data_IF_457280942892
#
_entry.id   IF_457280942892
#
_cell.length_a   1.000
_cell.length_b   1.000
_cell.length_c   1.000
_cell.angle_alpha   90.00
_cell.angle_beta   90.00
_cell.angle_gamma   90.00
#
_symmetry.space_group_name_H-M   'P 1'
#
loop_
_entity.id
_entity.type
_entity.pdbx_description
1 polymer ?
#
# COMPACT_ATOMS: atom_id res chain seq x y z
N UNK A 1 -28.41 9.96 3.61
CA UNK A 1 -26.85 10.29 3.08
C UNK A 1 -27.04 11.34 1.59
N UNK A 2 -26.20 12.22 1.89
CA UNK A 2 -25.85 13.03 0.60
C UNK A 2 -25.81 12.01 -0.74
N UNK A 3 -26.61 12.68 -1.79
CA UNK A 3 -26.46 11.71 -3.00
C UNK A 3 -24.90 11.53 -3.63
N UNK A 4 -24.29 11.57 -3.42
CA UNK A 4 -23.12 12.26 -3.97
C UNK A 4 -22.76 11.56 -5.86
N UNK A 5 -23.78 10.84 -5.98
CA UNK A 5 -23.78 10.53 -7.10
C UNK A 5 -24.98 11.41 -8.22
N UNK A 6 -26.04 12.30 -7.43
CA UNK A 6 -26.78 13.22 -8.10
C UNK A 6 -25.79 14.73 -8.19
N UNK A 7 -25.03 15.01 -7.15
CA UNK A 7 -23.96 15.99 -7.61
C UNK A 7 -23.11 15.99 -8.35
N UNK A 8 -22.70 14.52 -8.51
CA UNK A 8 -21.41 14.33 -9.74
C UNK A 8 -22.13 14.49 -10.95
N UNK A 9 -23.04 13.76 -11.08
CA UNK A 9 -24.16 13.91 -12.34
C UNK A 9 -24.61 15.62 -12.67
N UNK A 10 -24.52 15.76 -11.89
CA UNK A 10 -25.43 17.49 -12.33
C UNK A 10 -24.43 18.33 -12.17
N UNK A 11 -22.60 17.93 -12.22
CA UNK A 11 -21.83 18.89 -11.87
C UNK A 11 -21.04 18.66 -12.99
N UNK A 12 -21.25 19.94 -14.14
CA UNK A 12 -20.65 19.88 -15.65
C UNK A 12 -19.15 20.40 -15.63
N UNK A 13 -18.58 20.84 -14.28
CA UNK A 13 -17.10 21.13 -14.03
C UNK A 13 -16.15 19.57 -13.94
N UNK A 14 -15.23 19.36 -14.52
CA UNK A 14 -14.57 18.12 -13.89
C UNK A 14 -13.79 18.66 -13.30
N UNK A 15 -12.95 19.60 -12.45
CA UNK A 15 -12.82 20.04 -11.56
C UNK A 15 -13.18 19.55 -10.13
N UNK A 16 -14.61 20.52 -10.21
CA UNK A 16 -16.15 20.16 -9.18
C UNK A 16 -15.78 18.29 -9.05
N UNK A 17 -16.36 17.78 -10.03
CA UNK A 17 -16.39 16.38 -10.57
C UNK A 17 -15.43 15.92 -9.69
N UNK A 18 -14.06 15.95 -9.85
CA UNK A 18 -12.91 15.51 -9.25
C UNK A 18 -12.96 15.39 -7.73
N UNK A 19 -13.58 16.63 -7.28
CA UNK A 19 -13.69 17.14 -5.96
C UNK A 19 -14.32 16.35 -4.86
N UNK A 20 -15.55 15.87 -5.84
CA UNK A 20 -16.61 15.28 -5.36
C UNK A 20 -16.12 13.66 -4.56
N UNK A 21 -15.61 12.94 -6.36
CA UNK A 21 -14.84 11.77 -6.66
C UNK A 21 -13.73 11.84 -4.97
N UNK A 22 -13.07 12.83 -4.53
CA UNK A 22 -12.08 12.88 -4.06
C UNK A 22 -12.49 12.85 -2.43
N UNK A 23 -13.59 13.18 -2.29
CA UNK A 23 -14.52 13.63 -0.85
C UNK A 23 -15.37 12.34 -0.53
N UNK A 24 -15.84 11.29 -1.76
CA UNK A 24 -16.49 10.65 -0.88
C UNK A 24 -15.56 9.34 -0.96
N UNK A 25 -14.40 9.25 -2.04
CA UNK A 25 -13.28 8.27 -1.34
C UNK A 25 -12.42 8.32 -0.43
N UNK A 26 -12.39 9.53 0.45
CA UNK A 26 -12.22 9.90 1.99
C UNK A 26 -13.13 9.73 2.67
N UNK A 27 -14.51 9.66 2.50
CA UNK A 27 -15.59 9.13 2.99
C UNK A 27 -15.48 7.88 3.12
N UNK A 28 -15.36 7.27 2.30
CA UNK A 28 -14.98 5.34 2.12
C UNK A 28 -14.17 5.30 3.15
N UNK A 29 -12.95 5.85 3.13
CA UNK A 29 -11.53 5.28 3.45
C UNK A 29 -11.92 5.28 5.16
N UNK A 30 -12.90 6.18 5.68
CA UNK A 30 -13.29 6.76 6.97
C UNK A 30 -13.75 5.50 7.46
N UNK A 31 -14.98 5.05 6.72
CA UNK A 31 -16.01 4.21 7.05
C UNK A 31 -15.67 2.97 7.40
N UNK A 32 -15.09 2.43 6.60
CA UNK A 32 -14.50 0.70 6.65
C UNK A 32 -13.25 0.21 6.94
N UNK A 33 -13.38 -0.42 7.96
CA UNK A 33 -12.00 -1.33 7.70
C UNK A 33 -12.09 -2.16 6.33
N UNK A 34 -11.85 -2.32 5.55
CA UNK A 34 -11.94 -3.00 4.27
C UNK A 34 -10.97 -4.87 4.25
N UNK A 35 -10.40 -4.68 5.05
CA UNK A 35 -8.91 -6.06 5.34
C UNK A 35 -9.47 -5.97 6.51
N UNK A 36 -8.95 -7.29 7.21
CA UNK A 36 -8.97 -7.79 8.84
C UNK A 36 -7.04 -7.59 8.43
N UNK A 37 -6.83 -6.42 9.74
CA UNK A 37 -5.25 -6.27 9.95
C UNK A 37 -4.92 -7.73 10.42
N UNK A 38 -5.53 -7.97 11.39
CA UNK A 38 -4.77 -8.84 11.88
C UNK A 38 -4.35 -10.25 11.27
N UNK A 39 -5.63 -10.89 10.30
CA UNK A 39 -5.25 -11.90 9.38
C UNK A 39 -4.01 -11.44 8.51
N UNK A 40 -4.31 -10.40 7.97
CA UNK A 40 -2.88 -10.07 7.11
C UNK A 40 -1.97 -10.02 7.59
N UNK A 41 -1.53 -9.43 8.82
CA UNK A 41 -0.27 -9.38 9.66
C UNK A 41 -0.17 -10.62 9.74
N UNK A 42 -0.66 -12.03 10.01
CA UNK A 42 -0.54 -13.75 10.25
C UNK A 42 0.29 -14.08 8.79
N UNK A 43 -0.26 -13.11 7.73
CA UNK A 43 -0.09 -14.17 6.57
C UNK A 43 1.35 -13.37 6.07
N UNK A 44 1.57 -12.12 6.54
CA UNK A 44 3.37 -11.30 6.35
C UNK A 44 4.34 -11.82 7.17
N UNK A 45 3.47 -12.09 8.10
CA UNK A 45 4.73 -13.04 9.28
C UNK A 45 4.98 -14.71 9.01
N UNK A 46 3.98 -15.02 8.36
CA UNK A 46 4.13 -16.33 7.22
C UNK A 46 5.17 -16.44 5.97
N UNK A 47 5.00 -15.25 5.64
CA UNK A 47 6.06 -14.63 4.23
C UNK A 47 7.04 -14.80 4.75
N UNK A 48 7.12 -13.56 5.90
CA UNK A 48 8.96 -13.08 6.21
C UNK A 48 9.20 -14.67 6.37
N UNK A 49 8.94 -15.56 7.65
CA UNK A 49 9.56 -16.55 7.78
C UNK A 49 10.47 -17.35 6.21
N UNK A 50 10.01 -17.01 5.37
CA UNK A 50 10.75 -17.40 3.57
C UNK A 50 11.49 -16.75 3.53
N UNK A 51 11.78 -15.28 4.31
CA UNK A 51 12.85 -14.92 3.51
C UNK A 51 14.33 -14.67 4.15
N UNK A 52 15.33 -14.18 4.12
CA UNK A 52 16.61 -14.06 4.50
C UNK A 52 16.53 -12.42 5.37
N UNK A 53 16.30 -11.71 5.12
CA UNK A 53 15.79 -10.29 5.59
C UNK A 53 14.15 -10.15 6.77
N UNK A 54 14.09 -9.15 7.26
CA UNK A 54 12.74 -8.78 7.62
C UNK A 54 12.25 -8.24 6.46
N UNK A 55 10.49 -8.52 6.71
CA UNK A 55 9.48 -8.13 5.29
C UNK A 55 9.02 -6.73 5.73
N UNK A 56 9.10 -5.35 4.78
CA UNK A 56 8.12 -4.48 5.19
C UNK A 56 7.27 -5.18 3.91
N UNK A 57 5.97 -4.76 4.85
CA UNK A 57 5.10 -4.43 3.34
C UNK A 57 3.58 -3.58 3.89
N UNK A 58 3.48 -3.04 2.52
CA UNK A 58 2.74 -1.73 2.31
C UNK A 58 1.74 -2.34 1.79
N UNK A 59 0.64 -1.96 2.60
CA UNK A 59 -0.94 -2.47 1.68
C UNK A 59 -2.13 -1.53 1.46
N UNK A 60 -2.60 -1.66 0.71
CA UNK A 60 -4.39 -0.65 0.62
C UNK A 60 -5.47 -1.61 0.07
N UNK A 61 -6.53 -0.73 0.41
CA UNK A 61 -7.61 -1.14 -0.35
C UNK A 61 -7.69 0.19 -0.87
N UNK A 62 -8.56 0.30 -2.40
CA UNK A 62 -8.39 1.75 -3.12
C UNK A 62 -9.66 2.44 -2.38
N UNK A 63 -10.44 2.24 -1.63
CA UNK A 63 -11.41 2.97 -0.25
C UNK A 63 -10.86 2.80 1.07
N UNK A 64 -9.84 1.70 1.36
CA UNK A 64 -9.70 1.98 2.69
C UNK A 64 -8.39 3.19 3.43
N UNK A 65 -8.20 2.88 4.54
CA UNK A 65 -6.82 3.31 5.07
C UNK A 65 -5.96 2.52 4.05
N UNK A 66 -4.31 2.31 4.23
CA UNK A 66 -3.35 1.69 3.83
C UNK A 66 -2.80 1.78 5.03
N UNK A 67 -2.05 0.40 5.41
CA UNK A 67 -1.39 0.18 6.61
C UNK A 67 0.35 -0.38 5.83
N UNK A 68 0.85 -0.18 6.92
CA UNK A 68 1.94 -0.64 6.73
C UNK A 68 2.51 -1.62 7.85
N UNK A 69 3.31 -2.69 7.44
CA UNK A 69 3.50 -4.03 8.20
C UNK A 69 4.98 -4.55 8.31
N UNK A 70 5.51 -4.01 9.99
CA UNK A 70 6.99 -4.46 10.07
C UNK A 70 7.14 -5.64 10.78
N UNK A 71 7.97 -6.32 11.22
CA UNK A 71 8.33 -7.19 12.68
C UNK A 71 8.59 -6.25 13.91
N UNK A 72 8.17 -6.52 15.04
CA UNK A 72 7.89 -5.90 16.14
C UNK A 72 9.28 -5.27 16.52
N UNK A 73 10.54 -5.82 15.76
CA UNK A 73 11.62 -5.56 16.42
C UNK A 73 12.52 -4.69 15.72
N UNK A 74 12.03 -4.72 14.59
CA UNK A 74 12.36 -3.41 12.96
C UNK A 74 11.88 -2.26 13.37
N UNK A 75 12.25 -1.11 13.51
CA UNK A 75 12.17 -0.20 14.09
C UNK A 75 11.18 0.92 13.47
N UNK A 76 10.54 1.82 13.58
CA UNK A 76 10.09 2.68 12.72
C UNK A 76 10.51 3.43 11.53
N UNK A 77 12.13 3.85 12.15
CA UNK A 77 12.97 4.27 11.22
C UNK A 77 13.65 3.52 10.04
N UNK A 78 13.42 2.19 10.29
CA UNK A 78 13.74 1.40 8.98
C UNK A 78 12.28 1.04 8.46
N UNK A 79 11.46 1.53 8.54
CA UNK A 79 10.00 1.16 8.22
C UNK A 79 9.87 2.93 6.71
N UNK A 80 10.20 3.92 7.18
CA UNK A 80 10.52 5.32 7.27
C UNK A 80 11.88 5.11 6.08
N UNK A 81 13.30 4.58 6.11
CA UNK A 81 13.99 4.01 5.30
C UNK A 81 13.33 3.40 4.22
N UNK A 82 12.29 2.24 4.03
CA UNK A 82 11.92 1.84 2.98
C UNK A 82 11.01 2.71 2.18
N UNK A 83 10.44 3.53 2.72
CA UNK A 83 9.55 4.38 2.39
C UNK A 83 10.13 5.25 1.25
N UNK A 84 11.23 6.04 1.83
CA UNK A 84 12.43 7.04 0.84
C UNK A 84 13.27 6.09 0.27
N UNK A 85 13.44 4.75 0.26
CA UNK A 85 14.28 4.15 -0.77
C UNK A 85 13.31 4.22 -1.75
N UNK A 86 12.04 3.41 -1.85
CA UNK A 86 10.64 3.48 -2.98
C UNK A 86 10.56 4.96 -3.55
N UNK A 87 10.42 6.10 -2.76
CA UNK A 87 10.01 7.19 -3.20
C UNK A 87 11.07 7.72 -4.23
N UNK A 88 12.42 7.29 -3.60
CA UNK A 88 13.87 7.88 -4.67
C UNK A 88 13.80 7.43 -5.90
N UNK A 89 13.67 5.78 -5.56
CA UNK A 89 14.17 4.85 -6.90
C UNK A 89 12.84 4.05 -7.01
N UNK A 90 11.92 4.65 -7.57
CA UNK A 90 10.47 4.75 -8.12
C UNK A 90 10.08 3.38 -8.61
N UNK A 91 11.26 2.61 -9.46
CA UNK A 91 11.68 1.25 -10.25
C UNK A 91 12.60 0.50 -9.86
N UNK A 92 11.99 -0.70 -9.76
CA UNK A 92 13.58 -2.04 -9.06
C UNK A 92 12.91 -2.90 -9.91
N UNK A 93 13.80 -3.59 -10.84
CA UNK A 93 13.59 -4.71 -10.96
C UNK A 93 13.74 -5.90 -9.59
N UNK A 94 13.45 -5.59 -8.97
CA UNK A 94 13.44 -6.56 -8.03
C UNK A 94 13.19 -7.38 -7.74
N UNK A 95 13.33 -8.12 -6.79
CA UNK A 95 13.61 -10.10 -7.24
C UNK A 95 12.19 -10.74 -6.94
N UNK A 96 12.39 -11.89 -8.20
CA UNK A 96 11.18 -12.65 -7.87
C UNK A 96 10.59 -13.66 -6.71
N UNK A 97 11.19 -13.56 -5.81
CA UNK A 97 11.03 -13.95 -4.28
C UNK A 97 9.93 -12.65 -4.26
N UNK A 98 9.92 -11.53 -3.71
CA UNK A 98 8.98 -10.18 -3.12
C UNK A 98 7.59 -10.15 -4.20
N UNK A 99 8.40 -10.32 -5.77
CA UNK A 99 6.85 -10.61 -6.33
C UNK A 99 6.14 -11.55 -5.16
N UNK A 100 6.16 -13.02 -5.63
CA UNK A 100 5.91 -14.24 -5.06
C UNK A 100 5.22 -13.93 -4.31
N UNK A 101 5.86 -13.38 -3.09
CA UNK A 101 5.28 -13.37 -1.33
C UNK A 101 3.88 -11.88 -1.63
N UNK A 102 4.33 -10.96 -2.70
CA UNK A 102 3.10 -9.53 -3.04
C UNK A 102 1.96 -10.62 -3.80
N UNK A 103 2.25 -11.94 -4.87
CA UNK A 103 0.76 -12.20 -5.18
C UNK A 103 0.37 -13.16 -4.30
N UNK A 104 1.20 -14.05 -3.68
CA UNK A 104 0.20 -14.98 -2.34
C UNK A 104 -0.67 -13.78 -1.69
N UNK A 105 -0.12 -12.84 -0.92
CA UNK A 105 -1.11 -11.55 0.00
C UNK A 105 -1.67 -11.47 -0.76
N UNK A 106 -2.05 -10.59 -2.09
CA UNK A 106 -3.25 -10.24 -3.11
C UNK A 106 -3.74 -11.57 -3.11
N UNK A 107 -3.95 -13.20 -3.32
CA UNK A 107 -4.65 -13.83 -3.69
C UNK A 107 -5.37 -14.26 -1.94
N UNK A 108 -4.33 -14.52 -1.22
CA UNK A 108 -5.29 -14.78 0.07
C UNK A 108 -6.11 -13.38 0.62
N UNK A 109 -5.72 -12.37 0.27
CA UNK A 109 -6.69 -10.94 0.93
C UNK A 109 -6.66 -10.45 -0.40
N UNK A 110 -8.22 -10.69 -0.81
CA UNK A 110 -8.97 -9.95 -2.23
C UNK A 110 -9.12 -8.37 -1.75
N UNK A 111 -9.59 -7.85 -0.79
CA UNK A 111 -10.23 -6.91 -0.05
C UNK A 111 -8.70 -6.14 -0.20
N UNK A 112 -7.20 -6.54 0.10
CA UNK A 112 -5.83 -5.69 -0.58
C UNK A 112 -5.94 -6.00 -1.81
N UNK A 113 -6.46 -4.51 -2.44
CA UNK A 113 -5.72 -4.42 -3.75
C UNK A 113 -4.21 -3.87 -4.20
N UNK A 114 -4.25 -3.30 -3.10
CA UNK A 114 -2.27 -3.27 -3.67
C UNK A 114 -1.87 -3.45 -2.47
N UNK A 115 -0.35 -3.62 -3.00
CA UNK A 115 0.72 -3.95 -2.10
C UNK A 115 2.05 -4.27 -2.89
N UNK A 116 2.80 -3.23 -1.94
CA UNK A 116 4.58 -3.57 -1.85
C UNK A 116 5.14 -4.09 -0.98
N UNK A 117 6.07 -5.26 -1.71
CA UNK A 117 7.09 -6.03 -0.58
C UNK A 117 8.01 -5.39 -0.78
N UNK A 118 8.63 -5.13 0.58
CA UNK A 118 10.23 -4.73 0.59
C UNK A 118 10.79 -5.72 1.54
N UNK A 119 12.90 -6.25 1.37
CA UNK A 119 13.00 -6.55 2.57
C UNK A 119 13.88 -6.03 2.60
N UNK A 120 14.49 -6.20 4.14
CA UNK A 120 15.62 -5.35 4.95
C UNK A 120 17.10 -6.86 5.01
N UNK A 121 18.03 -6.70 5.12
CA UNK A 121 18.92 -7.59 5.51
C UNK A 121 20.28 -6.87 5.42
N UNK A 122 20.59 -6.75 6.94
CA UNK A 122 22.20 -6.46 7.19
C UNK A 122 21.87 -4.73 6.94
N UNK A 123 20.76 -4.22 6.36
CA UNK A 123 21.00 -2.91 6.57
C UNK A 123 20.58 -2.36 4.86
N UNK A 124 20.65 -3.84 4.15
CA UNK A 124 20.45 -3.74 2.67
C UNK A 124 18.90 -3.42 2.31
N UNK A 125 18.14 -2.58 1.59
CA UNK A 125 16.81 -2.84 1.26
C UNK A 125 16.50 -2.86 0.39
N UNK A 126 15.76 -3.98 -0.58
CA UNK A 126 15.26 -4.29 -1.63
C UNK A 126 13.92 -4.15 -1.28
N UNK A 127 13.35 -4.26 -3.00
CA UNK A 127 11.58 -3.86 -3.05
C UNK A 127 11.14 -4.22 -4.24
N UNK A 128 9.96 -5.00 -4.16
CA UNK A 128 9.28 -5.19 -5.62
C UNK A 128 8.17 -3.91 -5.93
N UNK A 129 8.43 -3.42 -7.15
CA UNK A 129 7.62 -2.27 -7.57
C UNK A 129 8.04 -2.43 -9.28
N UNK A 130 6.60 -3.09 -9.67
CA UNK A 130 6.85 -3.47 -11.14
C UNK A 130 6.66 -2.18 -12.06
N UNK A 131 7.43 -2.25 -13.16
CA UNK A 131 7.49 -0.93 -14.09
C UNK A 131 5.86 -0.50 -14.50
N UNK A 132 5.93 0.67 -15.12
CA UNK A 132 4.41 0.92 -15.34
C UNK A 132 3.79 0.77 -16.84
N UNK A 133 4.59 -0.04 -17.32
CA UNK A 133 4.61 -0.84 -18.81
C UNK A 133 4.68 -2.01 -19.29
N UNK A 134 4.71 -2.79 -18.34
CA UNK A 134 4.87 -4.14 -18.60
C UNK A 134 3.17 -4.79 -18.76
N UNK A 135 3.09 -6.29 -19.42
CA UNK A 135 1.86 -6.92 -19.81
C UNK A 135 1.03 -7.28 -18.17
N UNK A 136 1.58 -6.71 -17.47
CA UNK A 136 0.71 -7.41 -15.67
C UNK A 136 -0.01 -5.99 -14.87
N UNK A 137 1.03 -4.76 -15.51
CA UNK A 137 1.28 -3.41 -14.65
C UNK A 137 0.99 -2.07 -15.46
N UNK A 138 -0.21 -1.43 -15.61
CA UNK A 138 0.09 -0.03 -16.26
C UNK A 138 0.37 1.16 -15.19
N UNK A 139 0.70 2.29 -16.17
CA UNK A 139 1.28 3.17 -15.33
C UNK A 139 0.21 3.76 -14.15
N UNK A 140 -0.91 3.88 -14.41
CA UNK A 140 -1.72 4.26 -13.70
C UNK A 140 -1.43 3.50 -11.98
N UNK A 141 -1.27 1.94 -11.56
CA UNK A 141 -1.62 1.12 -11.00
C UNK A 141 -0.03 1.74 -10.36
N UNK A 142 1.17 1.77 -11.15
CA UNK A 142 2.66 2.11 -10.03
C UNK A 142 2.05 3.64 -9.68
N UNK A 143 1.76 4.63 -10.14
CA UNK A 143 1.72 6.10 -9.19
C UNK A 143 0.70 5.73 -8.60
N UNK A 144 -0.54 4.74 -8.36
CA UNK A 144 -1.08 4.15 -7.50
C UNK A 144 -0.27 3.86 -6.15
N UNK A 145 0.66 2.89 -6.70
CA UNK A 145 1.32 2.64 -5.66
C UNK A 145 2.60 3.15 -4.87
N UNK A 146 3.22 4.12 -5.52
CA UNK A 146 3.53 5.28 -5.20
C UNK A 146 3.04 6.16 -4.42
N UNK A 147 1.90 6.38 -4.56
CA UNK A 147 0.64 7.83 -3.66
C UNK A 147 0.54 6.60 -2.47
N UNK A 148 0.54 5.55 -2.57
CA UNK A 148 0.25 4.81 -1.40
C UNK A 148 1.59 4.67 -0.23
N UNK A 149 2.88 4.71 -0.57
CA UNK A 149 3.71 5.18 0.33
C UNK A 149 3.48 6.38 0.66
N UNK A 150 3.37 7.34 -0.67
CA UNK A 150 3.24 8.99 0.01
C UNK A 150 2.04 9.08 1.14
N UNK A 151 1.37 8.41 0.79
CA UNK A 151 -0.07 8.54 1.75
C UNK A 151 0.38 8.32 3.54
N UNK A 152 1.17 6.79 3.04
CA UNK A 152 1.49 6.48 4.47
C UNK A 152 2.82 7.09 4.92
N UNK A 153 3.49 7.89 4.47
CA UNK A 153 4.71 8.35 4.55
C UNK A 153 3.68 10.20 5.43
N UNK A 154 2.94 10.56 4.66
CA UNK A 154 2.65 12.09 4.87
C UNK A 154 1.12 11.97 5.51
N UNK A 155 0.60 11.20 5.89
CA UNK A 155 -0.66 11.14 7.15
C UNK A 155 -0.21 11.29 8.01
N UNK A 156 -0.16 12.79 8.76
CA UNK A 156 0.29 13.35 9.82
C UNK A 156 -0.50 12.69 11.32
N UNK A 157 -0.83 11.40 11.37
CA UNK A 157 -0.81 10.61 12.40
C UNK A 157 -0.50 9.12 12.47
N UNK A 158 0.37 8.75 12.67
CA UNK A 158 0.98 7.20 12.22
C UNK A 158 1.00 6.21 13.66
N UNK A 159 0.41 6.38 14.30
CA UNK A 159 -0.12 5.50 15.19
C UNK A 159 -1.56 5.26 15.20
N UNK A 160 -1.67 3.82 14.68
CA UNK A 160 -2.61 3.18 13.72
C UNK A 160 -2.73 2.49 12.17
N UNK A 161 -1.20 3.04 11.63
CA UNK A 161 -1.55 2.77 10.05
C UNK A 161 -0.22 1.85 10.14
N UNK A 162 0.99 1.85 11.40
CA UNK A 162 2.21 0.86 11.08
C UNK A 162 1.13 -0.39 12.29
N UNK A 163 1.63 -1.58 11.52
CA UNK A 163 1.45 -2.55 12.58
C UNK A 163 2.23 -3.82 12.56
N UNK A 164 2.52 -3.65 14.22
CA UNK A 164 3.61 -4.80 14.05
C UNK A 164 3.09 -6.04 14.34
N UNK A 165 3.98 -7.29 13.65
CA UNK A 165 3.97 -8.57 13.46
C UNK A 165 4.76 -9.92 13.85
#
# INVERSE_FOLDING_TARGET
MADWMAEYSNTDNPHERYKILRREMARLRETRSLFDREIVAGTVRRLNERQEGELIVFVANDFGRPMAYRPEDTGIEIQDAVRQAILENKYDEGPDDLNNARQELLKEHPNVHKAIVAEINAGTIRYYLPEGSNTTTNFITVREMVGLIDYTTNSSQSDGLSITY
#
